data_IF_160870689198
#
_entry.id   IF_160870689198
#
_cell.length_a   1.000
_cell.length_b   1.000
_cell.length_c   1.000
_cell.angle_alpha   90.00
_cell.angle_beta   90.00
_cell.angle_gamma   90.00
#
_symmetry.space_group_name_H-M   'P 1'
#
loop_
_entity.id
_entity.type
_entity.pdbx_description
1 polymer ?
#
# COMPACT_ATOMS: atom_id res chain seq x y z
N UNK A 1 -31.78 12.21 -18.05
CA UNK A 1 -32.28 12.46 -16.72
C UNK A 1 -31.53 13.04 -15.95
N UNK A 2 -31.83 13.79 -14.83
CA UNK A 2 -30.67 14.32 -13.55
C UNK A 2 -31.20 13.39 -12.91
N UNK A 3 -29.66 12.52 -12.67
CA UNK A 3 -29.66 11.46 -11.45
C UNK A 3 -29.27 12.50 -9.90
N UNK A 4 -30.10 11.91 -8.75
CA UNK A 4 -30.63 12.29 -7.38
C UNK A 4 -28.79 12.37 -7.15
N UNK A 5 -28.39 13.33 -6.24
CA UNK A 5 -26.91 12.89 -5.58
C UNK A 5 -26.96 13.87 -4.30
N UNK A 6 -26.60 12.61 -3.03
CA UNK A 6 -26.62 12.99 -1.95
C UNK A 6 -25.09 13.40 -1.35
N UNK A 7 -24.96 14.96 -0.59
CA UNK A 7 -23.56 14.73 -0.58
C UNK A 7 -23.54 15.50 1.01
N UNK A 8 -22.25 15.07 1.40
CA UNK A 8 -21.79 16.10 2.71
C UNK A 8 -21.33 17.16 2.12
N UNK A 9 -21.81 18.60 2.44
CA UNK A 9 -21.03 19.73 1.83
C UNK A 9 -20.34 20.40 2.93
N UNK A 10 -19.39 20.88 2.52
CA UNK A 10 -18.05 21.47 3.38
C UNK A 10 -18.17 23.17 2.79
N UNK A 11 -18.87 24.01 3.77
CA UNK A 11 -17.95 25.86 3.08
C UNK A 11 -16.89 25.77 4.39
N UNK A 12 -15.89 26.17 3.52
CA UNK A 12 -14.86 27.27 4.24
C UNK A 12 -15.07 28.57 4.19
N UNK A 13 -15.87 28.66 5.54
CA UNK A 13 -15.62 30.14 6.09
C UNK A 13 -14.93 30.78 5.59
N UNK A 14 -13.41 30.91 5.60
CA UNK A 14 -12.01 31.56 5.20
C UNK A 14 -11.85 32.06 3.70
N UNK A 15 -12.52 30.86 3.14
CA UNK A 15 -12.01 30.72 1.92
C UNK A 15 -13.37 31.40 0.71
N UNK A 16 -14.42 31.11 1.21
CA UNK A 16 -15.54 30.73 0.67
C UNK A 16 -15.73 29.43 -0.52
N UNK A 17 -15.11 28.97 -0.39
CA UNK A 17 -14.66 27.05 -0.90
C UNK A 17 -15.66 26.44 -0.66
N UNK A 18 -16.44 26.29 -1.59
CA UNK A 18 -17.81 24.53 -1.24
C UNK A 18 -16.84 23.60 -1.55
N UNK A 19 -16.89 22.56 -0.92
CA UNK A 19 -16.37 21.14 -0.98
C UNK A 19 -17.46 20.16 -1.30
N UNK A 20 -17.86 19.49 -2.09
CA UNK A 20 -19.44 18.24 -1.54
C UNK A 20 -18.84 17.15 -1.76
N UNK A 21 -18.79 16.04 -0.91
CA UNK A 21 -18.52 14.62 -0.84
C UNK A 21 -19.94 13.66 -1.33
N UNK A 22 -19.79 13.12 -2.06
CA UNK A 22 -20.87 11.85 -2.41
C UNK A 22 -20.81 11.34 -1.13
N UNK A 23 -22.15 10.93 -0.83
CA UNK A 23 -22.38 9.98 0.20
C UNK A 23 -21.57 8.33 0.41
N UNK A 24 -21.91 8.48 -1.38
CA UNK A 24 -21.28 6.58 -1.60
C UNK A 24 -19.62 6.95 -1.59
N UNK A 25 -18.65 7.87 -1.27
CA UNK A 25 -17.53 7.74 -0.99
C UNK A 25 -17.43 7.42 0.08
N UNK A 26 -18.28 7.50 1.20
CA UNK A 26 -18.12 7.22 2.98
C UNK A 26 -18.26 5.76 2.83
N UNK A 27 -18.59 4.90 2.17
CA UNK A 27 -18.67 3.45 2.17
C UNK A 27 -17.57 2.83 1.63
N UNK A 28 -16.97 1.53 1.98
CA UNK A 28 -16.17 0.74 1.56
C UNK A 28 -16.72 0.70 -0.44
N UNK A 29 -15.54 0.74 -0.91
CA UNK A 29 -16.12 0.24 -2.34
C UNK A 29 -16.25 -0.93 -2.58
N UNK A 30 -17.25 -1.10 -3.81
CA UNK A 30 -17.83 -2.76 -4.16
C UNK A 30 -16.78 -3.01 -5.30
N UNK A 31 -16.13 -2.23 -6.24
CA UNK A 31 -15.24 -2.15 -7.26
C UNK A 31 -14.38 -1.41 -7.34
N UNK A 32 -13.52 -1.18 -8.44
CA UNK A 32 -12.43 -0.77 -8.72
C UNK A 32 -12.78 0.52 -9.31
N UNK A 33 -13.55 0.65 -9.79
CA UNK A 33 -14.33 2.09 -10.60
C UNK A 33 -14.52 2.85 -9.13
N UNK A 34 -15.36 2.86 -8.05
CA UNK A 34 -15.44 3.55 -6.82
C UNK A 34 -14.18 3.42 -6.19
N UNK A 35 -13.30 2.41 -6.11
CA UNK A 35 -12.24 2.67 -5.53
C UNK A 35 -11.47 3.44 -5.78
N UNK A 36 -10.91 3.74 -7.39
CA UNK A 36 -10.94 5.48 -7.67
C UNK A 36 -10.97 6.10 -7.75
N UNK A 37 -12.12 6.40 -7.90
CA UNK A 37 -13.05 7.52 -7.38
C UNK A 37 -13.07 7.84 -5.93
N UNK A 38 -12.92 7.16 -5.04
CA UNK A 38 -12.77 7.78 -3.57
C UNK A 38 -11.11 8.15 -3.24
N UNK A 39 -10.20 7.05 -3.77
CA UNK A 39 -8.76 7.35 -3.86
C UNK A 39 -8.38 8.92 -4.36
N UNK A 40 -9.27 9.22 -5.74
CA UNK A 40 -9.22 10.70 -6.32
C UNK A 40 -9.67 11.97 -5.24
N UNK A 41 -11.05 11.54 -4.64
CA UNK A 41 -11.25 12.43 -3.76
C UNK A 41 -10.23 12.28 -2.67
N UNK A 42 -10.05 11.41 -2.01
CA UNK A 42 -9.15 11.82 -0.73
C UNK A 42 -8.02 12.27 -1.49
N UNK A 43 -7.34 12.17 -2.42
CA UNK A 43 -6.08 13.48 -2.45
C UNK A 43 -6.48 14.89 -2.71
N UNK A 44 -7.45 15.37 -3.28
CA UNK A 44 -8.22 16.60 -2.85
C UNK A 44 -8.43 16.59 -1.47
N UNK A 45 -9.00 15.81 -0.97
CA UNK A 45 -8.95 16.11 0.64
C UNK A 45 -7.44 16.69 1.59
N UNK A 46 -6.73 15.64 0.78
CA UNK A 46 -5.29 16.00 1.45
C UNK A 46 -5.22 17.18 1.10
N UNK A 47 -5.28 17.84 -0.34
CA UNK A 47 -4.83 18.90 -0.30
C UNK A 47 -5.42 20.11 0.70
N UNK A 48 -7.36 19.89 0.47
CA UNK A 48 -7.53 21.04 1.13
C UNK A 48 -6.96 21.40 3.09
N UNK A 49 -6.60 20.06 3.58
CA UNK A 49 -6.46 19.90 4.85
C UNK A 49 -5.09 20.09 5.36
N UNK A 50 -4.19 20.28 4.33
CA UNK A 50 -2.87 20.59 4.14
C UNK A 50 -2.31 20.49 5.42
N UNK A 51 -2.66 18.85 5.98
CA UNK A 51 -2.19 19.18 7.52
C UNK A 51 -2.46 19.82 9.21
N UNK A 52 -3.44 20.28 8.37
CA UNK A 52 -4.33 20.99 9.94
C UNK A 52 -4.99 19.44 10.19
N UNK A 53 -4.62 19.27 10.87
CA UNK A 53 -5.16 18.01 11.74
C UNK A 53 -6.38 17.99 12.08
N UNK A 54 -6.65 19.69 12.94
CA UNK A 54 -8.35 19.72 13.17
C UNK A 54 -9.08 20.23 12.32
N UNK A 55 -8.90 20.08 11.03
CA UNK A 55 -9.81 20.39 10.35
C UNK A 55 -10.79 19.52 10.36
N UNK A 56 -11.85 20.35 9.90
CA UNK A 56 -13.50 19.54 10.32
C UNK A 56 -13.56 18.41 8.75
N UNK A 57 -12.95 18.06 7.87
CA UNK A 57 -12.66 17.25 6.71
C UNK A 57 -11.83 15.97 7.42
N UNK A 58 -11.01 16.39 8.01
CA UNK A 58 -9.95 15.17 8.52
C UNK A 58 -10.99 13.60 8.68
N UNK A 59 -12.30 13.80 9.62
CA UNK A 59 -13.14 12.85 9.72
C UNK A 59 -13.18 12.15 8.44
N UNK A 60 -13.86 12.96 7.46
CA UNK A 60 -13.98 12.46 6.09
C UNK A 60 -13.11 11.34 5.58
N UNK A 61 -11.59 11.79 5.69
CA UNK A 61 -10.47 11.52 5.05
C UNK A 61 -10.21 10.23 5.62
N UNK A 62 -10.50 10.15 7.19
CA UNK A 62 -9.82 9.15 8.11
C UNK A 62 -10.96 8.41 7.62
N UNK A 63 -12.40 8.30 7.51
CA UNK A 63 -13.46 7.10 6.99
C UNK A 63 -12.98 6.68 5.69
N UNK A 64 -12.97 7.93 4.57
CA UNK A 64 -12.29 7.23 3.44
C UNK A 64 -11.20 6.15 3.08
N UNK A 65 -10.20 6.78 3.79
CA UNK A 65 -8.51 5.83 4.06
C UNK A 65 -8.99 4.58 4.78
N UNK A 66 -9.63 4.18 5.66
CA UNK A 66 -10.19 3.14 6.25
C UNK A 66 -10.43 2.55 5.77
N UNK A 67 -11.97 2.78 4.87
CA UNK A 67 -12.98 1.90 3.86
C UNK A 67 -12.11 1.48 2.76
N UNK A 68 -11.03 2.06 2.09
CA UNK A 68 -9.98 1.93 0.95
C UNK A 68 -8.89 1.12 1.45
N UNK A 69 -8.46 0.98 2.42
CA UNK A 69 -7.23 -0.03 3.19
C UNK A 69 -8.82 -1.62 3.06
N UNK A 70 -9.43 -1.21 3.90
CA UNK A 70 -10.40 -2.24 3.78
C UNK A 70 -10.70 -3.18 2.32
N UNK A 71 -10.93 -2.12 1.82
CA UNK A 71 -10.62 -2.67 0.18
C UNK A 71 -9.92 -3.54 -0.26
N UNK A 72 -8.55 -3.10 -0.29
CA UNK A 72 -7.60 -3.26 -0.34
C UNK A 72 -7.42 -4.36 0.45
N UNK A 73 -7.48 -5.01 1.85
CA UNK A 73 -7.50 -6.25 2.35
C UNK A 73 -8.40 -7.14 1.87
N UNK A 74 -9.56 -6.59 0.86
CA UNK A 74 -10.16 -8.12 0.69
C UNK A 74 -9.66 -8.30 -0.83
N UNK A 75 -9.20 -6.99 -1.49
CA UNK A 75 -8.84 -7.61 -3.00
C UNK A 75 -7.83 -7.73 -3.75
N UNK A 76 -6.28 -7.22 -3.09
CA UNK A 76 -4.88 -6.88 -2.94
C UNK A 76 -4.75 -8.24 -1.89
N UNK A 77 -4.86 -9.39 -2.39
CA UNK A 77 -3.84 -10.69 -1.37
C UNK A 77 -2.72 -9.77 -0.93
N UNK A 78 -1.93 -10.38 0.61
CA UNK A 78 -1.28 -9.63 1.45
C UNK A 78 -0.08 -9.18 0.84
N UNK A 79 0.32 -7.97 1.26
CA UNK A 79 1.93 -7.42 1.02
C UNK A 79 2.91 -8.28 0.16
N UNK A 80 3.28 -8.14 -1.20
CA UNK A 80 4.10 -9.11 -1.87
C UNK A 80 3.15 -10.25 -2.43
N UNK A 81 1.64 -10.16 -2.72
CA UNK A 81 1.44 -11.41 -3.39
C UNK A 81 1.62 -12.02 -4.72
N UNK A 82 1.86 -10.40 -5.20
CA UNK A 82 1.16 -10.26 -6.47
C UNK A 82 3.31 -10.82 -7.51
N UNK A 83 4.25 -10.76 -6.25
CA UNK A 83 5.89 -10.64 -6.43
C UNK A 83 6.17 -11.99 -6.06
N UNK A 84 6.65 -12.72 -6.79
CA UNK A 84 7.59 -13.88 -6.28
C UNK A 84 8.74 -13.58 -5.11
N UNK A 85 9.26 -14.29 -4.27
CA UNK A 85 10.03 -13.64 -3.51
C UNK A 85 11.42 -13.71 -4.02
N UNK A 86 11.77 -14.61 -5.28
CA UNK A 86 13.03 -14.05 -6.16
C UNK A 86 12.53 -12.48 -6.81
N UNK A 87 11.64 -12.12 -7.28
CA UNK A 87 11.58 -10.59 -7.11
C UNK A 87 11.61 -9.42 -6.41
N UNK A 88 11.04 -10.32 -5.35
CA UNK A 88 11.55 -9.14 -4.47
C UNK A 88 13.05 -9.61 -3.63
N UNK A 89 13.56 -10.68 -3.38
CA UNK A 89 14.84 -10.24 -3.59
C UNK A 89 16.07 -9.67 -4.52
N UNK A 90 15.72 -10.19 -5.69
CA UNK A 90 16.45 -9.74 -6.73
C UNK A 90 16.08 -7.74 -6.77
N UNK A 91 15.47 -7.61 -6.55
CA UNK A 91 14.81 -5.97 -6.14
C UNK A 91 15.50 -5.27 -5.32
N UNK A 92 15.74 -5.98 -4.05
CA UNK A 92 16.38 -5.41 -2.77
C UNK A 92 17.95 -5.79 -3.15
N UNK A 93 18.00 -6.29 -4.21
CA UNK A 93 19.89 -6.17 -4.20
C UNK A 93 20.21 -5.06 -5.47
N UNK A 94 19.05 -5.11 -6.60
CA UNK A 94 19.68 -4.21 -7.63
C UNK A 94 19.48 -2.67 -6.79
N UNK A 95 18.51 -2.45 -5.78
CA UNK A 95 18.27 -1.25 -5.01
C UNK A 95 19.35 -0.74 -4.43
N UNK A 96 20.33 -1.97 -3.83
CA UNK A 96 21.33 -1.33 -2.98
C UNK A 96 22.37 -1.92 -3.25
N UNK A 97 22.86 -2.21 -4.77
CA UNK A 97 23.48 -1.99 -5.40
C UNK A 97 24.85 -3.85 -4.86
N UNK A 98 23.77 -4.85 -4.73
CA UNK A 98 24.29 -5.77 -3.97
C UNK A 98 24.27 -7.00 -5.43
N UNK A 99 25.50 -7.66 -5.02
CA UNK A 99 25.80 -8.87 -5.90
C UNK A 99 25.61 -10.22 -5.29
N UNK A 100 25.31 -11.08 -5.51
CA UNK A 100 25.11 -12.73 -5.22
C UNK A 100 26.11 -12.60 -3.26
N UNK A 101 26.93 -12.44 -3.86
CA UNK A 101 28.02 -13.03 -3.02
C UNK A 101 27.89 -12.22 -1.10
N UNK A 102 27.14 -10.55 -1.59
CA UNK A 102 26.80 -10.18 -0.36
C UNK A 102 25.63 -10.67 0.67
N UNK A 103 24.88 -11.37 -0.17
CA UNK A 103 24.03 -12.31 0.54
C UNK A 103 23.98 -13.59 0.92
N UNK A 104 25.05 -14.30 0.84
CA UNK A 104 25.96 -15.22 1.16
C UNK A 104 26.07 -15.06 2.79
N UNK A 105 26.30 -14.40 3.38
CA UNK A 105 26.22 -14.19 5.00
C UNK A 105 24.58 -14.71 5.32
N UNK A 106 23.54 -14.40 4.96
CA UNK A 106 22.11 -14.74 5.00
C UNK A 106 21.85 -16.09 4.24
N UNK A 107 22.24 -16.86 3.11
CA UNK A 107 21.94 -17.79 2.62
C UNK A 107 23.15 -19.28 3.15
N UNK A 108 23.94 -18.87 3.85
CA UNK A 108 24.98 -19.43 4.26
C UNK A 108 25.75 -19.68 3.11
N UNK A 109 26.15 -19.54 1.75
CA UNK A 109 26.91 -19.59 0.83
C UNK A 109 26.26 -19.16 -0.79
N UNK A 110 27.45 -18.60 -1.50
CA UNK A 110 26.80 -17.49 -2.79
C UNK A 110 26.44 -19.04 -3.51
N UNK A 111 26.62 -20.05 -3.55
CA UNK A 111 25.88 -21.21 -3.96
C UNK A 111 24.76 -21.62 -3.82
N UNK A 112 24.28 -21.39 -2.65
CA UNK A 112 22.64 -21.07 -2.14
C UNK A 112 22.14 -20.01 -2.30
N UNK A 113 22.47 -18.70 -2.70
CA UNK A 113 21.78 -17.34 -3.40
C UNK A 113 21.44 -18.15 -4.72
N UNK A 114 22.28 -18.32 -5.94
CA UNK A 114 22.74 -18.72 -6.81
C UNK A 114 21.11 -19.74 -7.10
N UNK A 115 21.02 -20.81 -6.50
CA UNK A 115 19.77 -21.68 -6.14
C UNK A 115 18.90 -21.34 -6.01
N UNK A 116 18.51 -20.44 -5.17
CA UNK A 116 17.31 -19.80 -4.73
C UNK A 116 16.84 -18.91 -6.02
N UNK A 117 17.92 -17.71 -6.82
CA UNK A 117 17.53 -16.71 -7.71
C UNK A 117 16.84 -17.67 -8.70
N UNK A 118 17.68 -18.91 -8.95
CA UNK A 118 17.12 -19.71 -10.19
C UNK A 118 15.95 -20.95 -9.91
N UNK A 119 15.25 -20.41 -8.74
CA UNK A 119 14.07 -21.29 -8.14
C UNK A 119 14.35 -22.57 -8.12
N UNK A 120 15.48 -23.24 -7.92
CA UNK A 120 15.93 -23.93 -7.11
C UNK A 120 15.24 -24.66 -5.92
N UNK A 121 15.68 -24.15 -5.40
CA UNK A 121 15.26 -23.51 -3.46
C UNK A 121 14.39 -22.21 -3.39
N UNK A 122 13.39 -23.01 -2.26
CA UNK A 122 12.48 -21.56 -1.49
C UNK A 122 13.41 -20.83 -0.74
N UNK A 123 12.87 -19.99 0.15
CA UNK A 123 13.47 -19.16 1.21
C UNK A 123 12.86 -19.66 2.61
N UNK A 124 13.96 -20.80 3.01
CA UNK A 124 13.67 -21.21 4.57
C UNK A 124 13.13 -19.97 5.49
N UNK A 125 12.61 -20.42 6.46
CA UNK A 125 12.42 -19.06 7.85
C UNK A 125 13.49 -18.14 8.14
N UNK A 126 14.58 -19.30 8.18
CA UNK A 126 16.09 -18.57 8.77
C UNK A 126 16.28 -17.46 7.76
N UNK A 127 16.63 -17.81 6.43
CA UNK A 127 16.70 -16.80 5.57
C UNK A 127 15.55 -15.63 5.47
N UNK A 128 14.38 -15.67 5.66
CA UNK A 128 13.26 -14.91 5.78
C UNK A 128 14.00 -13.93 7.07
N UNK A 129 13.83 -14.33 7.94
CA UNK A 129 14.46 -13.37 9.58
C UNK A 129 15.69 -12.83 9.19
N UNK A 130 17.03 -13.47 8.11
CA UNK A 130 18.17 -12.89 8.14
C UNK A 130 17.61 -11.34 6.89
N UNK A 131 17.24 -11.56 5.99
CA UNK A 131 16.33 -10.35 4.89
C UNK A 131 15.96 -9.46 5.23
N UNK A 132 14.61 -9.73 6.44
CA UNK A 132 14.23 -8.65 7.14
C UNK A 132 14.97 -7.95 8.06
N UNK A 133 16.05 -8.80 8.80
CA UNK A 133 17.41 -8.40 9.94
C UNK A 133 17.90 -7.21 8.69
N UNK A 134 18.42 -7.92 7.59
CA UNK A 134 19.53 -6.80 6.83
C UNK A 134 18.79 -5.68 5.82
N UNK A 135 17.89 -6.09 5.60
CA UNK A 135 17.23 -4.93 4.76
C UNK A 135 15.88 -4.00 6.10
N UNK A 136 15.52 -4.15 6.77
CA UNK A 136 14.73 -3.47 8.28
C UNK A 136 13.39 -3.79 7.21
N UNK A 137 12.91 -4.50 6.88
CA UNK A 137 11.85 -4.57 5.98
C UNK A 137 10.67 -5.90 7.09
N UNK A 138 9.25 -5.74 7.06
CA UNK A 138 8.31 -7.03 7.49
C UNK A 138 8.78 -7.75 6.98
N UNK A 139 8.59 -9.09 7.45
CA UNK A 139 8.61 -10.31 6.59
C UNK A 139 7.70 -10.96 6.39
N UNK A 140 6.42 -10.23 6.49
CA UNK A 140 5.25 -9.82 5.96
C UNK A 140 4.73 -10.18 4.20
N UNK A 141 6.12 -9.48 3.80
CA UNK A 141 6.20 -9.32 1.89
C UNK A 141 6.86 -10.64 1.76
N UNK A 142 6.99 -12.12 1.95
CA UNK A 142 7.38 -13.02 2.14
C UNK A 142 5.92 -14.42 2.41
N UNK A 143 4.94 -13.21 3.27
CA UNK A 143 3.96 -14.38 3.77
C UNK A 143 2.76 -14.44 2.09
N UNK A 144 3.10 -15.47 2.19
CA UNK A 144 1.62 -15.71 1.10
C UNK A 144 0.71 -16.75 1.69
#
# INVERSE_FOLDING_TARGET
MKQERLTVDYIDKKTNREFHVPITALRMPMNIREYREAESLLDKLIDVVRGNESHPLTVIMEIIGENLERYDDEHESAIGSRLTDIEIVQYLMDSNGLVQNDLAKIFGSQANVSKFLNGERPLSKKQILGLKNYFNISSDIFLK
#
